data_IF_844340867640
#
_entry.id   IF_844340867640
#
_cell.length_a   1.000
_cell.length_b   1.000
_cell.length_c   1.000
_cell.angle_alpha   90.00
_cell.angle_beta   90.00
_cell.angle_gamma   90.00
#
_symmetry.space_group_name_H-M   'P 1'
#
loop_
_entity.id
_entity.type
_entity.pdbx_description
1 polymer ?
#
# COMPACT_ATOMS: atom_id res chain seq x y z
N UNK A 1 -53.41 20.67 7.94
CA UNK A 1 -54.80 21.28 7.66
C UNK A 1 -54.55 21.35 5.78
N UNK A 2 -55.67 21.06 5.11
CA UNK A 2 -56.28 20.63 4.07
C UNK A 2 -55.37 20.50 3.01
N UNK A 3 -55.30 19.38 2.01
CA UNK A 3 -56.82 19.08 1.71
C UNK A 3 -56.70 17.78 0.14
N UNK A 4 -57.35 16.97 0.29
CA UNK A 4 -57.36 15.91 -0.16
C UNK A 4 -58.09 16.56 -2.32
N UNK A 5 -57.35 15.46 -3.63
CA UNK A 5 -57.99 15.43 -4.17
C UNK A 5 -57.94 14.04 -5.23
N UNK A 6 -58.53 13.41 -4.89
CA UNK A 6 -59.18 11.85 -5.88
C UNK A 6 -59.13 12.54 -7.11
N UNK A 7 -59.33 11.96 -8.36
CA UNK A 7 -59.87 12.26 -9.71
C UNK A 7 -59.50 10.58 -10.46
N UNK A 8 -60.50 9.56 -9.37
CA UNK A 8 -60.67 8.50 -10.78
C UNK A 8 -61.35 9.17 -11.87
N UNK A 9 -61.05 8.47 -13.26
CA UNK A 9 -61.63 8.34 -14.22
C UNK A 9 -61.32 7.50 -14.74
N UNK A 10 -62.47 6.17 -15.08
CA UNK A 10 -62.77 4.79 -15.50
C UNK A 10 -63.23 5.43 -17.09
N UNK A 11 -62.77 4.96 -18.01
CA UNK A 11 -63.47 4.76 -19.45
C UNK A 11 -63.14 3.59 -20.12
N UNK A 12 -64.22 2.63 -19.81
CA UNK A 12 -64.37 1.74 -20.86
C UNK A 12 -64.23 1.29 -22.41
N UNK A 13 -64.09 -0.13 -22.59
CA UNK A 13 -63.74 -0.79 -23.55
C UNK A 13 -64.12 -0.47 -24.76
N UNK A 14 -63.55 0.06 -26.23
CA UNK A 14 -64.01 -1.12 -27.19
C UNK A 14 -63.29 -1.57 -28.03
N UNK A 15 -63.35 -3.13 -28.54
CA UNK A 15 -62.50 -3.71 -29.34
C UNK A 15 -63.56 -4.06 -30.49
N UNK A 16 -62.47 -2.94 -32.27
CA UNK A 16 -63.01 -4.10 -33.13
C UNK A 16 -62.63 -5.67 -33.46
N UNK A 17 -63.30 -6.37 -33.58
CA UNK A 17 -62.95 -7.44 -34.37
C UNK A 17 -62.53 -7.29 -35.97
N UNK A 18 -61.35 -7.93 -36.50
CA UNK A 18 -61.38 -8.00 -37.66
C UNK A 18 -59.97 -8.10 -38.39
N UNK A 19 -59.68 -9.49 -38.80
CA UNK A 19 -59.05 -9.80 -39.99
C UNK A 19 -57.54 -10.23 -39.63
N UNK A 20 -57.87 -11.58 -39.30
CA UNK A 20 -56.76 -12.77 -39.71
C UNK A 20 -55.99 -12.58 -40.80
N UNK A 21 -54.45 -12.32 -41.39
CA UNK A 21 -53.68 -12.41 -41.87
C UNK A 21 -52.74 -13.26 -41.65
N UNK A 22 -52.71 -14.52 -41.82
CA UNK A 22 -51.31 -14.80 -41.90
C UNK A 22 -50.29 -14.64 -42.50
N UNK A 23 -49.42 -14.04 -42.19
CA UNK A 23 -48.58 -13.58 -42.61
C UNK A 23 -47.21 -15.11 -42.03
N UNK A 24 -46.83 -15.79 -43.12
CA UNK A 24 -45.79 -16.51 -42.79
C UNK A 24 -44.23 -15.98 -41.97
N UNK A 25 -44.26 -16.25 -41.15
CA UNK A 25 -42.94 -15.93 -40.62
C UNK A 25 -41.57 -16.33 -41.29
N UNK A 26 -41.44 -15.89 -42.07
CA UNK A 26 -39.69 -16.60 -42.45
C UNK A 26 -38.76 -16.80 -41.40
N UNK A 27 -37.96 -17.41 -40.92
CA UNK A 27 -37.67 -17.94 -39.78
C UNK A 27 -36.17 -16.65 -39.85
N UNK A 28 -36.15 -15.13 -39.74
CA UNK A 28 -35.16 -14.49 -39.84
C UNK A 28 -34.30 -15.60 -38.31
N UNK A 29 -33.15 -16.42 -38.39
CA UNK A 29 -32.10 -16.97 -37.70
C UNK A 29 -31.10 -15.47 -37.51
N UNK A 30 -31.37 -15.44 -36.58
CA UNK A 30 -31.08 -14.48 -35.56
C UNK A 30 -29.76 -15.23 -35.07
N UNK A 31 -28.68 -15.65 -35.70
CA UNK A 31 -27.39 -16.11 -35.57
C UNK A 31 -26.70 -14.54 -35.28
N UNK A 32 -27.09 -14.29 -34.07
CA UNK A 32 -25.96 -13.24 -32.70
C UNK A 32 -24.92 -13.97 -32.99
N UNK A 33 -23.86 -14.02 -34.45
CA UNK A 33 -22.39 -13.78 -34.23
C UNK A 33 -22.02 -12.57 -33.00
N UNK A 34 -21.64 -13.40 -32.15
CA UNK A 34 -20.68 -12.07 -31.44
C UNK A 34 -19.98 -11.92 -32.16
N UNK A 35 -19.66 -10.81 -33.08
CA UNK A 35 -18.65 -10.18 -33.51
C UNK A 35 -17.62 -10.25 -32.80
N UNK A 36 -16.50 -11.05 -32.78
CA UNK A 36 -15.34 -11.36 -31.88
C UNK A 36 -14.66 -9.76 -32.04
N UNK A 37 -14.55 -8.87 -31.05
CA UNK A 37 -13.89 -7.68 -30.86
C UNK A 37 -12.55 -7.83 -31.02
N UNK A 38 -12.17 -6.83 -31.97
CA UNK A 38 -11.21 -6.47 -32.56
C UNK A 38 -9.82 -6.59 -31.18
N UNK A 39 -8.97 -7.30 -30.61
CA UNK A 39 -8.40 -7.17 -29.35
C UNK A 39 -7.43 -5.87 -29.61
N UNK A 40 -7.15 -5.63 -30.93
CA UNK A 40 -6.16 -3.99 -30.93
C UNK A 40 -7.39 -2.90 -30.79
N UNK A 41 -8.74 -3.18 -31.75
CA UNK A 41 -9.22 -2.11 -30.82
C UNK A 41 -9.74 -1.73 -29.53
N UNK A 42 -9.66 -2.99 -28.82
CA UNK A 42 -10.87 -2.90 -27.34
C UNK A 42 -9.41 -2.36 -26.42
N UNK A 43 -8.49 -2.57 -26.97
CA UNK A 43 -6.76 -2.21 -26.51
C UNK A 43 -7.03 -1.02 -26.48
N UNK A 44 -7.13 0.17 -27.66
CA UNK A 44 -7.08 1.22 -28.03
C UNK A 44 -7.92 1.79 -27.19
N UNK A 45 -9.40 1.42 -27.25
CA UNK A 45 -10.73 1.83 -26.13
C UNK A 45 -10.06 2.17 -24.84
N UNK A 46 -9.48 1.08 -24.26
CA UNK A 46 -8.80 0.76 -22.97
C UNK A 46 -8.39 1.69 -22.57
N UNK A 47 -7.41 2.21 -23.58
CA UNK A 47 -6.34 3.44 -23.46
C UNK A 47 -6.88 4.89 -23.18
N UNK A 48 -7.92 5.14 -24.09
CA UNK A 48 -8.76 6.45 -24.31
C UNK A 48 -9.89 6.29 -22.81
N UNK A 49 -10.32 5.02 -22.04
CA UNK A 49 -10.88 5.30 -20.64
C UNK A 49 -10.23 5.18 -19.51
N UNK A 50 -8.78 4.50 -20.04
CA UNK A 50 -7.70 5.35 -18.90
C UNK A 50 -7.68 6.26 -18.68
N UNK A 51 -7.04 6.97 -19.73
CA UNK A 51 -6.97 8.49 -19.53
C UNK A 51 -8.53 9.37 -18.89
N UNK A 52 -9.55 9.07 -19.29
CA UNK A 52 -10.79 9.36 -19.14
C UNK A 52 -10.63 9.30 -17.76
N UNK A 53 -10.69 8.00 -16.93
CA UNK A 53 -10.18 7.98 -15.45
C UNK A 53 -9.27 8.46 -14.54
N UNK A 54 -8.49 8.96 -15.52
CA UNK A 54 -6.92 9.64 -14.85
C UNK A 54 -7.83 11.13 -14.01
N UNK A 55 -8.90 11.75 -15.35
CA UNK A 55 -8.82 13.04 -16.03
C UNK A 55 -10.23 13.24 -14.56
N UNK A 56 -10.82 12.21 -14.52
CA UNK A 56 -11.95 12.24 -13.65
C UNK A 56 -11.22 11.99 -12.21
N UNK A 57 -10.17 11.16 -12.00
CA UNK A 57 -9.64 11.46 -10.50
C UNK A 57 -9.31 12.93 -10.19
N UNK A 58 -8.22 13.12 -10.85
CA UNK A 58 -7.66 14.18 -10.87
C UNK A 58 -9.07 15.62 -10.26
N UNK A 59 -10.20 15.28 -11.04
CA UNK A 59 -10.79 16.02 -10.29
C UNK A 59 -12.15 16.16 -9.06
N UNK A 60 -11.59 15.06 -8.45
CA UNK A 60 -12.29 14.30 -7.55
C UNK A 60 -13.63 13.93 -7.81
N UNK A 61 -13.69 12.94 -8.74
CA UNK A 61 -14.79 12.23 -9.20
C UNK A 61 -14.68 11.13 -9.23
N UNK A 62 -14.16 10.42 -8.10
CA UNK A 62 -13.68 9.32 -7.97
C UNK A 62 -14.68 8.09 -8.71
N UNK A 63 -16.15 8.08 -8.04
CA UNK A 63 -17.04 7.20 -8.58
C UNK A 63 -16.78 7.07 -10.01
N UNK A 64 -16.90 8.26 -10.75
CA UNK A 64 -16.80 7.85 -12.19
C UNK A 64 -15.47 7.49 -12.87
N UNK A 65 -14.34 7.94 -12.16
CA UNK A 65 -13.12 7.22 -12.52
C UNK A 65 -12.94 5.57 -12.29
N UNK A 66 -13.46 4.98 -11.43
CA UNK A 66 -13.74 4.17 -11.07
C UNK A 66 -14.38 3.65 -12.13
N UNK A 67 -15.72 3.87 -12.48
CA UNK A 67 -16.32 3.40 -13.60
C UNK A 67 -15.53 2.99 -14.79
N UNK A 68 -14.49 4.13 -15.34
CA UNK A 68 -14.04 4.12 -16.26
C UNK A 68 -12.98 3.06 -16.63
N UNK A 69 -12.37 2.82 -15.51
CA UNK A 69 -10.90 2.19 -14.95
C UNK A 69 -11.73 0.74 -15.18
N UNK A 70 -12.94 0.37 -14.36
CA UNK A 70 -13.80 -0.86 -15.02
C UNK A 70 -13.60 -1.62 -16.07
N UNK A 71 -14.26 -0.55 -16.68
CA UNK A 71 -14.67 -0.68 -18.47
C UNK A 71 -12.70 -0.50 -19.34
N UNK A 72 -12.28 0.27 -18.69
CA UNK A 72 -10.77 0.05 -19.50
C UNK A 72 -9.88 -1.42 -19.16
N UNK A 73 -10.44 -1.95 -17.68
CA UNK A 73 -9.78 -3.05 -17.64
C UNK A 73 -10.35 -4.12 -18.10
N UNK A 74 -11.89 -3.90 -18.36
CA UNK A 74 -12.66 -5.17 -18.95
C UNK A 74 -12.29 -5.47 -20.60
N UNK A 75 -11.81 -4.26 -21.01
CA UNK A 75 -11.27 -4.27 -22.64
C UNK A 75 -9.90 -4.58 -22.94
N UNK A 76 -9.35 -4.48 -21.81
CA UNK A 76 -7.50 -4.39 -21.46
C UNK A 76 -7.57 -5.44 -19.69
N UNK A 77 -7.67 -6.56 -19.51
CA UNK A 77 -7.36 -7.13 -18.67
C UNK A 77 -5.87 -7.28 -18.23
N UNK A 78 -4.73 -7.07 -18.91
CA UNK A 78 -3.70 -7.45 -18.91
C UNK A 78 -3.39 -5.83 -18.66
N UNK A 79 -3.65 -5.02 -18.44
CA UNK A 79 -3.46 -3.26 -18.05
C UNK A 79 -2.83 -3.47 -16.77
N UNK A 80 -1.63 -3.36 -16.49
CA UNK A 80 -0.87 -3.25 -15.16
C UNK A 80 -1.67 -2.15 -13.98
N UNK A 81 -1.69 -0.76 -15.33
CA UNK A 81 -1.55 0.52 -14.87
C UNK A 81 -3.19 0.63 -14.80
N UNK A 82 -4.00 -0.11 -15.81
CA UNK A 82 -5.47 -0.02 -15.50
C UNK A 82 -5.82 -0.20 -14.03
N UNK A 83 -5.31 -1.51 -13.89
CA UNK A 83 -5.54 -2.28 -12.20
C UNK A 83 -4.93 -1.15 -11.31
N UNK A 84 -3.94 -1.22 -11.31
CA UNK A 84 -3.02 -0.05 -10.48
C UNK A 84 -4.04 0.97 -10.33
N UNK A 85 -4.97 1.95 -10.83
CA UNK A 85 -5.52 3.56 -11.25
C UNK A 85 -7.17 2.99 -10.91
N UNK A 86 -7.60 1.29 -11.08
CA UNK A 86 -8.93 1.42 -10.35
C UNK A 86 -9.00 0.58 -9.03
N UNK A 87 -7.63 0.53 -8.44
CA UNK A 87 -7.09 -0.13 -6.98
C UNK A 87 -7.45 1.67 -5.86
N UNK A 88 -6.53 2.82 -6.66
CA UNK A 88 -6.04 4.30 -6.25
C UNK A 88 -7.79 4.54 -6.07
N UNK A 89 -8.67 3.93 -7.37
CA UNK A 89 -10.09 4.82 -7.32
C UNK A 89 -11.20 4.42 -5.92
N UNK A 90 -10.69 2.46 -5.74
CA UNK A 90 -11.21 2.11 -4.51
C UNK A 90 -10.96 2.67 -3.17
N UNK A 91 -9.96 2.99 -3.53
CA UNK A 91 -8.99 3.28 -2.15
C UNK A 91 -9.92 4.87 -1.94
N UNK A 92 -9.76 5.60 -2.83
CA UNK A 92 -10.85 6.92 -3.00
C UNK A 92 -12.21 6.90 -2.06
N UNK A 93 -12.86 6.07 -2.94
CA UNK A 93 -14.28 5.57 -2.19
C UNK A 93 -14.20 4.43 -0.94
N UNK A 94 -13.01 4.31 -0.30
CA UNK A 94 -13.22 3.49 0.63
C UNK A 94 -12.94 1.84 0.77
N UNK A 95 -13.39 1.21 -0.30
CA UNK A 95 -13.70 0.07 -1.05
C UNK A 95 -12.21 -0.50 -0.62
N UNK A 96 -11.99 -0.95 0.78
CA UNK A 96 -10.11 -1.08 0.69
C UNK A 96 -10.01 -2.71 0.16
N UNK A 97 -11.30 -3.79 0.03
CA UNK A 97 -10.74 -4.93 0.08
C UNK A 97 -10.83 -4.86 -1.89
N UNK A 98 -11.68 -4.78 -2.77
CA UNK A 98 -11.79 -4.44 -4.10
C UNK A 98 -10.87 -3.78 -4.28
N UNK A 99 -9.77 -2.68 -3.66
CA UNK A 99 -8.33 -1.87 -3.72
C UNK A 99 -7.33 -3.00 -3.95
N UNK A 100 -7.54 -3.31 -3.04
CA UNK A 100 -6.29 -4.95 -2.67
C UNK A 100 -6.18 -5.83 -4.03
N UNK A 101 -7.44 -6.56 -4.25
CA UNK A 101 -7.71 -7.23 -5.30
C UNK A 101 -7.08 -6.53 -6.42
N UNK A 102 -7.40 -5.11 -6.70
CA UNK A 102 -7.02 -4.67 -8.02
C UNK A 102 -4.84 -4.57 -8.12
N UNK A 103 -4.83 -4.13 -6.67
CA UNK A 103 -3.50 -3.77 -6.76
C UNK A 103 -2.76 -5.13 -6.99
N UNK A 104 -3.32 -6.48 -6.49
CA UNK A 104 -2.70 -7.87 -6.23
C UNK A 104 -2.55 -8.12 -8.17
N UNK A 105 -3.55 -8.09 -8.55
CA UNK A 105 -3.60 -7.95 -10.18
C UNK A 105 -2.38 -7.24 -11.18
N UNK A 106 -2.17 -5.85 -10.50
CA UNK A 106 -1.51 -5.23 -11.34
C UNK A 106 0.13 -5.25 -10.87
N UNK A 107 0.09 -5.95 -9.82
CA UNK A 107 1.45 -6.57 -9.23
C UNK A 107 2.03 -7.67 -9.78
N UNK A 108 1.03 -8.44 -10.27
CA UNK A 108 1.47 -9.71 -10.65
C UNK A 108 1.89 -8.91 -12.64
N UNK A 109 1.44 -8.43 -12.77
CA UNK A 109 0.97 -7.64 -14.18
C UNK A 109 2.56 -6.59 -14.17
N UNK A 110 2.44 -5.98 -13.68
CA UNK A 110 3.97 -5.15 -13.75
C UNK A 110 4.95 -6.02 -13.40
N UNK A 111 5.39 -7.37 -12.31
CA UNK A 111 6.24 -8.41 -12.11
C UNK A 111 6.30 -9.04 -13.76
N UNK A 112 5.57 -9.62 -14.12
CA UNK A 112 5.58 -9.97 -15.53
C UNK A 112 6.16 -9.24 -16.46
N UNK A 113 5.88 -8.16 -16.73
CA UNK A 113 6.47 -7.32 -17.73
C UNK A 113 8.41 -6.42 -17.11
N UNK A 114 8.43 -6.20 -16.56
CA UNK A 114 9.92 -6.36 -15.35
C UNK A 114 10.43 -7.30 -15.95
N UNK A 115 9.93 -8.66 -15.92
CA UNK A 115 10.93 -9.58 -16.26
C UNK A 115 11.61 -9.23 -17.80
N UNK A 116 10.93 -9.23 -18.54
CA UNK A 116 10.82 -8.98 -20.20
C UNK A 116 11.51 -7.47 -20.14
N UNK A 117 11.36 -6.37 -19.15
CA UNK A 117 11.69 -5.02 -19.50
C UNK A 117 12.45 -5.00 -18.30
N UNK A 118 13.26 -5.09 -17.76
CA UNK A 118 13.92 -5.13 -16.54
C UNK A 118 14.59 -3.61 -16.54
N UNK A 119 14.64 -2.59 -17.26
CA UNK A 119 15.45 -1.43 -17.67
C UNK A 119 14.75 -0.08 -17.58
N UNK A 120 13.17 -0.55 -17.36
CA UNK A 120 11.61 0.22 -17.60
C UNK A 120 11.70 1.22 -16.29
N UNK A 121 12.48 2.55 -16.30
CA UNK A 121 12.16 3.31 -14.67
C UNK A 121 11.13 3.50 -14.48
N UNK A 122 9.60 3.67 -15.51
CA UNK A 122 8.33 3.90 -15.16
C UNK A 122 7.77 2.82 -14.64
N UNK A 123 8.34 1.53 -15.25
CA UNK A 123 7.25 0.53 -14.53
C UNK A 123 7.60 -0.02 -13.39
N UNK A 124 9.28 0.45 -13.13
CA UNK A 124 9.84 0.02 -11.76
C UNK A 124 8.94 1.02 -10.77
N UNK A 125 8.88 2.03 -10.88
CA UNK A 125 7.97 3.50 -10.65
C UNK A 125 6.71 2.96 -10.45
N UNK A 126 5.87 2.19 -11.02
CA UNK A 126 4.40 1.85 -11.08
C UNK A 126 4.31 0.63 -10.25
N UNK A 127 5.18 -0.40 -10.41
CA UNK A 127 5.61 -1.51 -9.20
C UNK A 127 5.52 -0.90 -8.18
N UNK A 128 6.51 0.30 -7.85
CA UNK A 128 6.71 0.79 -6.38
C UNK A 128 5.29 1.44 -5.67
N UNK A 129 4.51 2.02 -6.81
CA UNK A 129 3.18 2.63 -5.76
C UNK A 129 2.24 1.35 -6.05
N UNK A 130 2.48 0.40 -6.77
CA UNK A 130 1.36 -0.81 -6.24
C UNK A 130 1.85 -1.18 -5.19
N UNK A 131 2.86 -1.26 -4.91
CA UNK A 131 3.45 -1.76 -3.16
C UNK A 131 2.99 -1.01 -2.05
N UNK A 132 2.96 0.18 -2.66
CA UNK A 132 2.73 1.04 -1.51
C UNK A 132 1.56 1.29 -1.35
N UNK A 133 0.49 1.20 -2.25
CA UNK A 133 -0.76 0.57 -2.14
C UNK A 133 -1.02 -0.42 -1.46
N UNK A 134 -0.64 -1.74 -1.71
CA UNK A 134 -0.59 -3.00 -0.45
C UNK A 134 0.40 -2.75 0.36
N UNK A 135 0.52 -1.82 1.04
CA UNK A 135 1.56 -0.94 2.61
C UNK A 135 2.74 -2.36 2.80
N UNK A 136 3.21 -2.69 1.32
CA UNK A 136 4.72 -3.49 1.17
C UNK A 136 5.77 -2.41 1.05
N UNK A 137 5.91 -1.53 2.08
CA UNK A 137 7.07 -0.79 1.87
C UNK A 137 8.54 -0.84 1.67
N UNK A 138 8.89 -1.84 2.24
CA UNK A 138 9.96 -2.25 1.78
C UNK A 138 10.02 -2.76 0.43
N UNK A 139 9.16 -3.38 0.17
CA UNK A 139 9.25 -3.49 -1.93
C UNK A 139 9.48 -2.75 -2.48
N UNK A 140 7.81 -1.44 -1.56
CA UNK A 140 8.34 0.08 -2.65
C UNK A 140 9.25 0.30 -2.96
N UNK A 141 10.07 0.49 -1.76
CA UNK A 141 11.41 1.50 -1.36
C UNK A 141 12.86 0.48 -2.52
N UNK A 142 12.87 -0.70 -2.48
CA UNK A 142 13.33 -1.42 -3.26
C UNK A 142 13.09 -0.83 -5.13
N UNK A 143 11.69 -0.61 -5.28
CA UNK A 143 11.42 -0.76 -6.65
C UNK A 143 11.78 1.12 -6.86
N UNK A 144 11.32 1.60 -6.08
CA UNK A 144 11.69 2.79 -6.41
C UNK A 144 13.06 3.44 -6.41
N UNK A 145 13.97 2.55 -5.69
CA UNK A 145 15.36 2.73 -5.78
C UNK A 145 16.06 2.15 -7.40
N UNK A 146 15.05 1.79 -7.60
CA UNK A 146 15.37 1.54 -9.10
C UNK A 146 15.16 1.98 -9.87
N UNK A 147 13.98 2.33 -9.45
CA UNK A 147 13.44 3.55 -10.53
C UNK A 147 14.53 4.88 -10.88
N UNK A 148 14.61 5.17 -9.56
CA UNK A 148 15.58 6.45 -9.70
C UNK A 148 17.16 5.96 -10.02
N UNK A 149 17.87 5.24 -10.04
CA UNK A 149 18.66 4.57 -10.82
C UNK A 149 18.84 4.76 -12.33
N UNK A 150 17.57 4.42 -12.78
CA UNK A 150 17.19 4.44 -14.27
C UNK A 150 16.80 5.46 -14.78
N UNK A 151 16.09 6.77 -13.60
CA UNK A 151 15.74 8.14 -14.01
C UNK A 151 15.62 8.25 -13.02
N UNK A 152 17.04 9.80 -13.14
CA UNK A 152 17.68 10.18 -11.97
C UNK A 152 16.98 11.66 -11.42
N UNK A 153 16.03 12.31 -12.48
CA UNK A 153 15.79 13.92 -12.57
C UNK A 153 14.11 13.79 -12.51
N UNK A 154 14.00 12.83 -11.90
CA UNK A 154 12.06 12.83 -11.47
C UNK A 154 11.72 12.88 -9.90
N UNK A 155 11.58 14.61 -10.00
CA UNK A 155 11.24 14.53 -8.30
C UNK A 155 9.96 14.03 -7.39
N UNK A 156 9.16 13.44 -8.42
CA UNK A 156 8.13 12.18 -8.04
C UNK A 156 8.08 11.06 -7.67
N UNK A 157 9.59 10.86 -8.33
CA UNK A 157 9.98 8.96 -7.60
C UNK A 157 10.85 9.10 -6.20
N UNK A 158 11.26 10.30 -6.52
CA UNK A 158 12.18 10.72 -5.38
C UNK A 158 11.24 10.95 -4.08
N UNK A 159 10.15 11.67 -4.16
CA UNK A 159 9.12 12.17 -3.27
C UNK A 159 8.47 10.87 -2.48
N UNK A 160 8.10 10.15 -3.69
CA UNK A 160 7.16 8.49 -3.14
C UNK A 160 8.03 7.77 -2.70
N UNK A 161 9.52 7.31 -2.81
CA UNK A 161 10.74 7.06 -2.24
C UNK A 161 10.26 7.54 -0.60
N UNK A 162 10.43 8.77 0.02
CA UNK A 162 11.09 9.32 0.71
C UNK A 162 9.88 9.68 1.81
N UNK A 163 8.50 9.27 1.01
CA UNK A 163 6.95 8.99 1.82
C UNK A 163 6.78 7.54 2.07
N UNK A 164 7.43 6.38 1.49
CA UNK A 164 7.55 5.27 1.77
C UNK A 164 8.68 4.84 3.35
N UNK A 165 9.73 5.44 2.99
CA UNK A 165 10.77 5.36 3.90
C UNK A 165 10.62 6.05 5.42
N UNK A 166 9.28 7.09 5.03
CA UNK A 166 8.62 7.54 6.29
C UNK A 166 8.03 6.45 7.18
N UNK A 167 7.37 5.60 6.09
CA UNK A 167 6.76 4.72 6.53
C UNK A 167 6.76 3.30 7.40
N UNK A 168 8.71 2.85 6.92
CA UNK A 168 9.36 2.45 7.65
C UNK A 168 10.06 2.73 8.54
N UNK A 169 9.54 4.27 9.11
CA UNK A 169 10.48 5.35 10.27
C UNK A 169 12.24 5.20 9.96
N UNK A 170 12.55 5.17 8.36
CA UNK A 170 13.53 5.59 7.74
C UNK A 170 13.98 6.44 7.78
N UNK A 171 13.90 7.82 8.95
CA UNK A 171 13.80 8.92 8.13
C UNK A 171 15.08 9.77 8.30
N UNK A 172 16.19 9.21 8.46
CA UNK A 172 17.43 10.02 7.53
C UNK A 172 17.49 9.71 6.30
N UNK A 173 17.11 8.46 5.64
CA UNK A 173 17.26 8.14 3.90
C UNK A 173 16.32 8.93 3.72
N UNK A 174 14.79 9.22 4.55
CA UNK A 174 13.33 10.03 3.76
C UNK A 174 14.17 11.28 3.63
N UNK A 175 14.65 12.01 4.95
CA UNK A 175 15.06 13.40 4.35
C UNK A 175 16.21 13.88 3.11
N UNK A 176 17.22 12.68 2.73
CA UNK A 176 18.16 12.45 1.58
C UNK A 176 16.72 12.45 0.64
N UNK A 177 15.85 11.89 0.17
CA UNK A 177 14.93 11.80 -0.79
C UNK A 177 14.22 12.68 -1.06
N UNK A 178 13.70 12.94 -0.06
CA UNK A 178 13.17 14.59 0.00
C UNK A 178 13.74 15.86 -0.47
N UNK A 179 14.87 16.37 0.40
CA UNK A 179 16.05 17.25 0.06
C UNK A 179 16.08 17.08 -2.12
N UNK A 180 16.43 15.20 -2.45
CA UNK A 180 16.34 15.40 -3.89
C UNK A 180 15.11 15.65 -4.92
N UNK A 181 14.17 15.29 -4.25
CA UNK A 181 12.98 15.59 -4.73
C UNK A 181 13.09 17.49 -4.88
N UNK A 182 13.56 18.28 -3.99
CA UNK A 182 13.40 19.35 -4.05
C UNK A 182 14.75 20.09 -4.86
N UNK A 183 15.80 19.53 -5.09
CA UNK A 183 16.86 20.13 -5.90
C UNK A 183 16.13 19.42 -7.28
N UNK A 184 15.24 18.62 -7.70
CA UNK A 184 14.90 18.74 -8.96
C UNK A 184 13.48 19.53 -9.36
N UNK A 185 12.69 19.41 -8.55
CA UNK A 185 11.55 20.55 -8.14
C UNK A 185 11.32 21.01 -6.85
N UNK A 186 11.88 22.58 -6.60
CA UNK A 186 12.08 23.38 -5.79
C UNK A 186 10.58 23.84 -5.52
N UNK A 187 9.88 23.80 -6.27
CA UNK A 187 8.48 24.02 -5.74
C UNK A 187 7.40 23.13 -5.31
N UNK A 188 8.07 21.60 -5.34
CA UNK A 188 7.25 20.56 -5.03
C UNK A 188 7.25 20.89 -3.27
N UNK A 189 6.06 21.75 -3.30
CA UNK A 189 5.47 21.91 -1.61
C UNK A 189 5.29 20.46 -0.33
N UNK A 190 4.85 19.57 -1.49
CA UNK A 190 4.92 18.01 -0.68
C UNK A 190 5.54 18.00 -0.31
N UNK A 191 6.77 17.78 -0.73
CA UNK A 191 8.22 17.27 -0.47
C UNK A 191 9.10 18.30 0.45
N UNK A 192 8.60 19.60 0.42
CA UNK A 192 8.74 20.35 1.79
C UNK A 192 8.28 20.27 3.34
N UNK A 193 6.69 19.86 3.19
CA UNK A 193 6.06 19.59 4.23
C UNK A 193 6.80 17.95 4.65
N UNK A 194 7.12 17.04 4.17
CA UNK A 194 7.47 15.85 4.03
C UNK A 194 8.16 15.97 4.74
N UNK A 195 9.49 16.80 3.88
CA UNK A 195 10.61 17.26 4.35
C UNK A 195 10.83 17.14 6.33
N UNK A 196 10.18 18.17 6.22
CA UNK A 196 9.72 19.04 7.79
C UNK A 196 10.03 17.74 8.97
N UNK A 197 8.26 16.71 8.36
CA UNK A 197 8.18 15.93 9.24
C UNK A 197 9.38 14.98 9.27
N UNK A 198 10.55 14.42 8.71
CA UNK A 198 11.55 13.53 8.02
C UNK A 198 12.25 13.85 9.15
N UNK A 199 12.45 15.13 8.91
CA UNK A 199 13.73 16.10 9.52
C UNK A 199 13.17 16.03 12.09
N UNK A 200 11.59 15.95 11.84
CA UNK A 200 11.28 15.85 13.38
C UNK A 200 11.31 14.45 13.68
N UNK A 201 11.44 13.55 12.91
CA UNK A 201 10.88 12.07 13.61
C UNK A 201 12.84 11.72 13.53
N UNK A 202 13.93 12.47 12.65
CA UNK A 202 15.49 11.76 12.51
C UNK A 202 15.34 12.86 14.26
N UNK A 203 14.79 13.30 14.62
CA UNK A 203 15.26 14.58 16.04
C UNK A 203 14.64 13.90 17.31
N UNK A 204 13.46 13.15 17.01
CA UNK A 204 12.78 11.91 18.04
C UNK A 204 13.65 10.74 18.20
N UNK A 205 14.21 9.94 17.04
CA UNK A 205 15.00 8.92 17.28
C UNK A 205 16.22 9.03 17.97
N UNK A 206 16.91 10.83 17.85
CA UNK A 206 17.99 10.87 18.15
C UNK A 206 17.93 11.08 20.10
N UNK A 207 17.13 11.65 20.24
CA UNK A 207 16.88 11.91 21.72
C UNK A 207 15.93 10.87 22.37
N UNK A 208 15.62 10.10 21.93
CA UNK A 208 15.23 8.37 22.85
C UNK A 208 15.86 8.00 22.73
N UNK A 209 17.30 7.89 21.55
CA UNK A 209 18.49 7.08 21.92
C UNK A 209 19.28 7.57 23.18
N UNK A 210 19.33 9.03 23.09
CA UNK A 210 20.40 9.93 24.11
C UNK A 210 19.68 9.72 25.84
N UNK A 211 18.33 9.39 25.74
CA UNK A 211 17.87 9.53 26.69
C UNK A 211 18.33 7.61 27.32
N UNK A 212 18.08 6.66 26.65
CA UNK A 212 18.55 5.55 26.71
C UNK A 212 19.67 5.23 26.82
N UNK A 213 20.48 6.04 26.60
CA UNK A 213 22.41 6.11 27.16
C UNK A 213 22.49 6.53 28.42
N UNK A 214 21.65 7.76 28.85
CA UNK A 214 21.19 8.29 29.89
C UNK A 214 20.80 7.54 31.46
N UNK A 215 19.98 7.33 31.17
CA UNK A 215 19.01 6.02 31.67
C UNK A 215 20.20 4.50 32.24
N UNK A 216 20.60 4.40 31.02
CA UNK A 216 21.82 2.97 31.36
C UNK A 216 23.33 3.68 32.21
N UNK A 217 23.94 4.48 31.56
CA UNK A 217 24.69 5.43 32.45
C UNK A 217 24.44 5.75 34.00
N UNK A 218 22.87 6.13 34.07
CA UNK A 218 22.28 5.73 35.80
C UNK A 218 22.69 4.59 36.05
N UNK A 219 22.09 3.80 35.68
CA UNK A 219 21.90 2.30 36.40
C UNK A 219 23.36 1.38 36.30
N UNK A 220 24.00 2.07 35.77
CA UNK A 220 25.83 1.55 36.05
C UNK A 220 26.13 2.22 37.21
N UNK A 221 25.88 3.60 36.93
CA UNK A 221 26.06 4.40 38.71
C UNK A 221 25.71 3.55 39.47
N UNK A 222 24.44 3.50 40.11
CA UNK A 222 24.10 2.92 41.16
C UNK A 222 24.12 1.82 41.34
N UNK A 223 24.91 0.79 40.48
CA UNK A 223 24.98 -0.40 40.66
C UNK A 223 26.21 -0.54 41.24
N UNK A 224 27.47 0.45 41.00
CA UNK A 224 29.08 0.72 41.64
C UNK A 224 28.50 0.86 42.72
N UNK A 225 28.12 2.17 42.95
CA UNK A 225 27.26 2.49 44.52
C UNK A 225 27.03 1.41 45.56
N UNK A 226 26.40 0.56 44.98
CA UNK A 226 25.66 -0.41 45.69
C UNK A 226 27.07 -1.38 45.48
N UNK A 227 27.44 -1.60 45.20
CA UNK A 227 29.04 -2.65 44.95
C UNK A 227 30.11 -2.15 46.41
N UNK A 228 30.27 -0.71 46.47
CA UNK A 228 31.10 -0.05 47.23
C UNK A 228 30.39 -0.05 48.41
N UNK A 229 28.92 -0.19 48.73
CA UNK A 229 28.70 -0.17 50.52
C UNK A 229 28.67 -1.21 51.05
N UNK A 230 29.04 -2.70 50.38
CA UNK A 230 29.12 -4.24 51.31
C UNK A 230 30.77 -4.43 51.46
N UNK A 231 31.15 -3.94 52.61
CA UNK A 231 32.24 -4.43 53.61
C UNK A 231 31.87 -5.26 53.78
N UNK A 232 32.77 -6.84 53.78
CA UNK A 232 32.58 -8.23 53.83
C UNK A 232 32.48 -7.97 55.36
N UNK A 233 31.76 -8.15 56.07
CA UNK A 233 31.76 -8.41 57.37
C UNK A 233 32.39 -10.00 57.55
N UNK A 234 33.74 -10.39 57.82
CA UNK A 234 34.16 -11.24 58.19
C UNK A 234 33.15 -12.33 59.07
N UNK A 235 33.10 -13.40 58.45
CA UNK A 235 32.55 -14.35 59.68
C UNK A 235 33.57 -14.24 60.74
N UNK A 236 33.49 -14.04 61.64
CA UNK A 236 34.10 -14.57 63.17
C UNK A 236 33.78 -15.86 63.55
N UNK A 237 34.98 -16.91 63.19
CA UNK A 237 35.19 -18.56 63.28
C UNK A 237 35.67 -18.18 65.12
N UNK A 238 34.34 -18.96 65.62
CA UNK A 238 34.84 -19.51 66.59
C UNK A 238 35.38 -21.15 66.28
N UNK A 239 36.13 -20.87 67.24
CA UNK A 239 36.91 -22.86 67.26
C UNK A 239 36.01 -23.61 67.94
N UNK A 240 35.37 -24.36 66.66
CA UNK A 240 35.10 -25.77 67.45
C UNK A 240 35.95 -26.61 67.91
N UNK A 241 35.54 -27.71 68.99
CA UNK A 241 37.04 -28.46 69.31
C UNK A 241 36.83 -30.06 68.52
N UNK A 242 38.20 -30.28 68.22
CA UNK A 242 38.35 -31.60 67.14
C UNK A 242 38.20 -32.73 68.06
N UNK A 243 37.23 -33.15 67.16
CA UNK A 243 36.21 -34.86 67.39
C UNK A 243 37.43 -35.72 66.90
N UNK A 244 37.85 -36.84 67.18
CA UNK A 244 38.82 -37.35 67.13
C UNK A 244 38.07 -39.02 65.94
N UNK A 245 39.26 -39.68 65.17
CA UNK A 245 39.20 -40.30 63.98
C UNK A 245 38.77 -41.23 64.48
N UNK A 246 37.36 -41.93 64.44
CA UNK A 246 37.16 -43.60 64.91
C UNK A 246 37.23 -44.40 63.36
N UNK A 247 37.90 -45.60 63.70
CA UNK A 247 38.54 -46.43 63.09
C UNK A 247 37.57 -47.33 62.44
N UNK A 248 37.85 -47.90 61.22
CA UNK A 248 37.79 -48.90 60.74
C UNK A 248 36.27 -49.50 60.53
N UNK A 249 36.09 -50.50 59.16
CA UNK A 249 36.15 -51.92 59.07
C UNK A 249 36.11 -52.12 57.44
N UNK A 250 36.74 -52.72 56.96
CA UNK A 250 36.86 -53.40 55.55
C UNK A 250 35.31 -54.63 55.87
N UNK A 251 34.89 -54.95 54.89
CA UNK A 251 34.12 -56.12 54.93
C UNK A 251 33.82 -56.46 52.92
N UNK A 252 34.60 -57.11 52.37
CA UNK A 252 34.68 -57.73 51.50
C UNK A 252 32.97 -57.95 51.12
N UNK A 253 32.19 -57.76 50.19
CA UNK A 253 32.02 -59.27 49.18
C UNK A 253 31.34 -58.40 47.40
#
# INVERSE_FOLDING_TARGET
MRLRLLICVVCLLIAPVGCRRKSQSSGANTNSTAVASDPAADRSEARVLLEKGKKLYIGDQDSQAAEAFEQAVKLDPNSAEAHFRLGLAYDALGKEQEAEAEYKKALDTYKKYLGENPKDAEAHYNLGQTYSGLHLYSEAVREYRQATKLKNDDADIYYDLGTALIKLAQYDEAVAAFSKSLEIDPENYRAEDSLAEAREGVKRISEGKKHQIDLLKKQKADELKKGEGGSPESPSTKPTPAKKPAQSRAKER
#
